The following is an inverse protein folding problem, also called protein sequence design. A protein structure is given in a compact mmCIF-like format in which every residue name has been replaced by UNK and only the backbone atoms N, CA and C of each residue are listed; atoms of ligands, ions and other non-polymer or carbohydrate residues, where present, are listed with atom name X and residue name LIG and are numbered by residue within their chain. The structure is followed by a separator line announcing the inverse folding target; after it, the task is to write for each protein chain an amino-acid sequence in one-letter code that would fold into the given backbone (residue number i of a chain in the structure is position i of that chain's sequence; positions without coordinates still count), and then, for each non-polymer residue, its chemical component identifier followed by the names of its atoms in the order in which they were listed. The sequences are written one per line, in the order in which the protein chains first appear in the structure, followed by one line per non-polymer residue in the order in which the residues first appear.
data_IF_431774661810
#
_entry.id   IF_431774661810
#
_cell.length_a   1.000
_cell.length_b   1.000
_cell.length_c   1.000
_cell.angle_alpha   90.00
_cell.angle_beta   90.00
_cell.angle_gamma   90.00
#
_symmetry.space_group_name_H-M   'P 1'
#
loop_
_entity.id
_entity.type
_entity.pdbx_description
1 polymer ?
#
# COMPACT_ATOMS: atom_id res chain seq x y z
N UNK A 1 16.69 -7.96 -29.14
CA UNK A 1 15.84 -8.01 -28.60
C UNK A 1 15.53 -7.15 -27.21
N UNK A 2 15.57 -6.53 -27.34
CA UNK A 2 15.12 -5.89 -26.18
C UNK A 2 13.76 -5.91 -25.36
N UNK A 3 12.85 -6.07 -26.24
CA UNK A 3 10.99 -6.14 -25.55
C UNK A 3 10.89 -7.03 -24.31
N UNK A 4 11.74 -8.06 -24.12
CA UNK A 4 11.18 -8.62 -23.06
C UNK A 4 11.88 -8.25 -21.76
N UNK A 5 12.51 -6.96 -21.56
CA UNK A 5 12.94 -6.24 -20.31
C UNK A 5 12.06 -5.01 -19.88
N UNK A 6 11.36 -4.76 -20.95
CA UNK A 6 10.70 -3.71 -19.97
C UNK A 6 8.93 -4.25 -19.41
N UNK A 7 8.94 -5.37 -20.09
CA UNK A 7 7.69 -5.76 -19.45
C UNK A 7 8.19 -6.21 -18.37
N UNK A 8 9.22 -7.38 -18.03
CA UNK A 8 9.82 -8.06 -16.76
C UNK A 8 10.19 -6.77 -15.64
N UNK A 9 10.29 -5.53 -15.70
CA UNK A 9 10.56 -4.08 -15.19
C UNK A 9 9.50 -3.94 -14.63
N UNK A 10 8.12 -4.21 -14.81
CA UNK A 10 7.03 -3.57 -14.60
C UNK A 10 6.75 -4.01 -13.06
N UNK A 11 6.32 -5.39 -12.64
CA UNK A 11 6.36 -6.45 -11.49
C UNK A 11 7.01 -5.54 -9.80
N UNK A 12 8.39 -4.86 -10.99
CA UNK A 12 9.70 -4.25 -9.90
C UNK A 12 9.27 -3.14 -9.69
N UNK A 13 8.78 -2.35 -10.90
CA UNK A 13 8.53 -0.61 -10.78
C UNK A 13 7.22 -0.34 -9.67
N UNK A 14 6.06 -1.19 -9.79
CA UNK A 14 4.52 -1.17 -9.15
C UNK A 14 5.14 -1.45 -7.60
N UNK A 15 5.94 -2.56 -7.38
CA UNK A 15 6.36 -2.68 -6.55
C UNK A 15 7.69 -2.02 -5.20
N UNK A 16 7.85 -1.11 -5.70
CA UNK A 16 9.24 -0.06 -5.64
C UNK A 16 8.02 1.25 -5.45
N UNK A 17 6.82 1.51 -6.03
CA UNK A 17 6.17 2.82 -5.83
C UNK A 17 5.65 2.39 -5.05
N UNK A 18 4.65 1.10 -4.44
CA UNK A 18 4.07 0.95 -3.32
C UNK A 18 4.76 1.07 -2.26
N UNK A 19 6.33 0.83 -1.89
CA UNK A 19 6.84 1.10 -1.17
C UNK A 19 7.19 2.39 -0.67
N UNK A 20 7.14 3.29 -1.51
CA UNK A 20 7.27 4.50 -1.63
C UNK A 20 6.69 5.65 -1.15
N UNK A 21 5.15 5.12 -1.43
CA UNK A 21 3.57 6.06 -1.03
C UNK A 21 3.58 5.05 0.37
N UNK A 22 3.36 4.08 0.35
CA UNK A 22 2.99 3.06 2.00
C UNK A 22 3.68 2.17 2.79
N UNK A 23 4.71 1.90 2.34
CA UNK A 23 6.06 1.01 2.74
C UNK A 23 5.24 -0.09 3.18
N UNK A 24 4.08 -1.04 2.76
CA UNK A 24 3.20 -1.75 3.22
C UNK A 24 2.26 -2.34 1.74
N UNK A 25 2.60 -3.78 1.90
CA UNK A 25 1.64 -4.18 0.10
C UNK A 25 2.38 -4.80 -0.61
N UNK A 26 3.91 -4.17 -0.58
CA UNK A 26 4.49 -4.46 -1.46
C UNK A 26 4.01 -6.05 -2.86
N UNK A 27 4.35 -6.87 -1.57
CA UNK A 27 3.61 -7.83 -2.71
C UNK A 27 2.41 -8.20 -3.20
N UNK A 28 1.23 -7.27 -2.10
CA UNK A 28 0.03 -7.82 -2.74
C UNK A 28 0.08 -7.02 -3.92
N UNK A 29 0.37 -6.24 -3.85
CA UNK A 29 0.46 -4.85 -5.52
C UNK A 29 0.37 -5.95 -6.58
N UNK A 30 1.79 -6.25 -6.83
CA UNK A 30 1.99 -7.28 -7.74
C UNK A 30 1.09 -8.30 -7.71
N UNK A 31 0.74 -9.16 -6.94
CA UNK A 31 -0.45 -10.32 -6.95
C UNK A 31 -1.72 -9.84 -7.75
N UNK A 32 -2.25 -8.68 -7.22
CA UNK A 32 -3.22 -7.93 -7.98
C UNK A 32 -3.18 -7.69 -9.33
N UNK A 33 -1.75 -7.39 -9.45
CA UNK A 33 -1.84 -6.34 -11.29
C UNK A 33 -1.88 -8.16 -11.94
N UNK A 34 -1.16 -9.12 -11.26
CA UNK A 34 -1.01 -10.28 -11.93
C UNK A 34 -2.57 -10.79 -12.41
N UNK A 35 -3.35 -10.55 -11.24
CA UNK A 35 -4.74 -10.74 -11.70
C UNK A 35 -5.59 -10.22 -12.68
N UNK A 36 -5.29 -9.18 -12.51
CA UNK A 36 -6.32 -8.63 -13.31
C UNK A 36 -5.72 -8.55 -14.64
N UNK A 37 -4.35 -8.52 -14.52
CA UNK A 37 -3.94 -9.41 -16.25
C UNK A 37 -4.41 -10.54 -16.81
N UNK A 38 -4.80 -11.13 -16.06
CA UNK A 38 -5.63 -12.62 -16.14
C UNK A 38 -6.58 -12.67 -16.40
N UNK A 39 -7.19 -11.71 -15.38
CA UNK A 39 -8.42 -11.19 -16.42
C UNK A 39 -8.80 -10.59 -17.48
N UNK A 40 -8.33 -9.45 -17.39
CA UNK A 40 -8.15 -8.52 -18.67
C UNK A 40 -7.92 -9.75 -19.92
N UNK A 41 -7.29 -10.84 -20.02
CA UNK A 41 -6.84 -11.76 -20.93
C UNK A 41 -8.29 -12.70 -21.05
N UNK A 42 -8.65 -12.62 -20.22
CA UNK A 42 -10.48 -13.53 -20.54
C UNK A 42 -11.46 -12.47 -21.22
N UNK A 43 -11.61 -11.28 -20.70
CA UNK A 43 -12.42 -10.30 -21.71
C UNK A 43 -11.78 -10.23 -22.81
N UNK A 44 -10.58 -10.27 -23.22
CA UNK A 44 -9.83 -10.46 -24.48
C UNK A 44 -10.83 -11.31 -25.70
N UNK A 45 -10.02 -12.56 -24.73
CA UNK A 45 -10.85 -13.84 -25.39
C UNK A 45 -12.15 -14.10 -25.63
N UNK A 46 -13.17 -13.09 -25.25
CA UNK A 46 -14.58 -12.53 -25.35
C UNK A 46 -15.16 -11.75 -25.94
N UNK A 47 -13.57 -11.36 -26.83
CA UNK A 47 -13.74 -10.06 -27.68
C UNK A 47 -14.13 -8.61 -27.52
N UNK A 48 -13.80 -8.66 -26.06
CA UNK A 48 -14.08 -6.85 -25.83
C UNK A 48 -12.98 -6.25 -26.20
N UNK A 49 -12.81 -4.81 -26.70
CA UNK A 49 -11.98 -4.21 -27.02
C UNK A 49 -11.68 -3.56 -26.01
N UNK A 50 -10.03 -3.26 -26.02
CA UNK A 50 -9.46 -3.15 -24.91
C UNK A 50 -9.67 -1.66 -24.52
N UNK A 51 -9.72 -0.69 -25.27
CA UNK A 51 -10.16 0.28 -24.50
C UNK A 51 -11.31 0.06 -23.65
N UNK A 52 -12.50 -0.19 -23.75
CA UNK A 52 -13.54 -0.52 -22.82
C UNK A 52 -12.82 -1.10 -21.68
N UNK A 53 -12.24 -2.18 -21.88
CA UNK A 53 -11.73 -2.96 -20.72
C UNK A 53 -11.01 -2.21 -19.56
N UNK A 54 -10.02 -1.13 -20.11
CA UNK A 54 -9.17 -0.22 -19.27
C UNK A 54 -9.79 0.86 -18.68
N UNK A 55 -11.36 1.11 -19.09
CA UNK A 55 -12.04 2.05 -19.21
C UNK A 55 -12.82 1.71 -17.88
N UNK A 56 -13.45 0.32 -18.35
CA UNK A 56 -14.20 -0.73 -17.26
C UNK A 56 -13.25 -0.77 -15.68
N UNK A 57 -11.89 -0.99 -16.06
CA UNK A 57 -10.77 -1.31 -14.95
C UNK A 57 -10.79 -0.01 -14.43
N UNK A 58 -10.81 0.93 -14.71
CA UNK A 58 -10.26 2.49 -13.89
C UNK A 58 -11.88 2.59 -13.14
N UNK A 59 -12.89 3.14 -14.07
CA UNK A 59 -14.14 3.15 -13.60
C UNK A 59 -14.06 2.01 -11.89
N UNK A 60 -14.02 0.60 -12.38
CA UNK A 60 -13.78 -0.11 -10.86
C UNK A 60 -12.71 -0.06 -9.85
N UNK A 61 -11.38 0.66 -10.27
CA UNK A 61 -10.69 0.82 -9.11
C UNK A 61 -11.26 2.42 -8.44
N UNK A 62 -11.74 2.91 -8.97
CA UNK A 62 -12.65 4.82 -8.66
C UNK A 62 -13.45 3.59 -7.33
N UNK A 63 -14.49 3.17 -7.72
CA UNK A 63 -15.71 2.81 -6.60
C UNK A 63 -15.19 1.57 -5.90
N UNK A 64 -13.62 0.83 -5.77
CA UNK A 64 -13.12 0.02 -5.38
C UNK A 64 -12.56 1.00 -3.86
N UNK A 65 -12.41 1.86 -4.39
CA UNK A 65 -11.64 3.03 -3.68
C UNK A 65 -12.82 3.73 -2.71
N UNK A 66 -13.72 3.66 -2.97
CA UNK A 66 -14.73 4.48 -2.19
C UNK A 66 -15.62 3.25 -1.27
N UNK A 67 -15.79 2.39 -1.72
CA UNK A 67 -16.40 0.98 -0.47
C UNK A 67 -15.01 0.69 -0.14
N UNK A 68 -13.58 0.81 -0.03
CA UNK A 68 -12.73 0.52 1.01
C UNK A 68 -12.54 2.09 2.15
N UNK A 69 -12.72 3.08 1.67
CA UNK A 69 -12.89 4.21 2.26
C UNK A 69 -14.18 4.71 3.23
N UNK A 70 -15.15 3.95 2.76
CA UNK A 70 -16.97 3.29 3.47
C UNK A 70 -16.62 2.33 4.33
N UNK A 71 -15.90 1.47 4.82
CA UNK A 71 -15.59 0.57 5.55
C UNK A 71 -14.84 0.56 6.33
N UNK A 72 -13.51 1.63 5.86
CA UNK A 72 -12.58 2.12 7.01
C UNK A 72 -12.75 2.72 8.25
N UNK A 73 -12.10 2.15 9.44
CA UNK A 73 -12.49 2.25 10.88
C UNK A 73 -11.62 3.51 11.24
N UNK A 74 -12.22 4.75 11.20
CA UNK A 74 -11.45 5.31 11.96
C UNK A 74 -10.66 5.30 12.98
N UNK A 75 -9.73 6.07 13.21
CA UNK A 75 -8.33 5.81 14.51
C UNK A 75 -8.03 7.31 14.65
N UNK A 76 -8.41 7.44 15.82
CA UNK A 76 -7.67 8.83 16.71
C UNK A 76 -6.46 8.14 17.05
N UNK A 77 -5.61 9.67 16.60
CA UNK A 77 -4.37 9.12 17.46
C UNK A 77 -4.20 9.42 18.52
N UNK A 78 -4.84 10.12 19.41
CA UNK A 78 -4.92 9.47 20.80
C UNK A 78 -5.40 8.09 21.33
N UNK A 79 -5.86 7.25 20.33
CA UNK A 79 -5.85 5.73 20.96
C UNK A 79 -4.68 4.97 20.52
N UNK A 80 -3.40 5.28 21.49
CA UNK A 80 -2.42 4.48 21.32
C UNK A 80 -2.33 2.98 21.09
N UNK A 81 -3.24 2.16 21.58
CA UNK A 81 -3.68 0.95 22.25
C UNK A 81 -3.57 0.30 20.35
N UNK A 82 -4.77 1.18 19.83
CA UNK A 82 -5.19 0.76 18.56
C UNK A 82 -4.12 0.76 17.12
N UNK A 83 -3.54 2.33 17.46
CA UNK A 83 -2.33 2.28 16.88
C UNK A 83 -1.37 1.14 16.57
N UNK A 84 -0.63 1.09 18.26
CA UNK A 84 0.26 -0.06 18.66
C UNK A 84 0.19 -1.39 17.56
N UNK A 85 -1.38 -1.73 17.65
CA UNK A 85 -1.73 -2.99 17.39
C UNK A 85 -1.91 -2.96 15.97
N UNK A 86 -2.19 -1.98 14.79
CA UNK A 86 -2.05 -1.87 13.69
C UNK A 86 -0.85 -1.73 13.41
N UNK A 87 0.45 -1.20 13.79
CA UNK A 87 2.00 -1.10 13.93
C UNK A 87 2.32 -2.66 13.78
N UNK A 88 2.09 -2.87 14.72
CA UNK A 88 2.27 -4.82 15.03
C UNK A 88 2.14 -5.73 13.81
N UNK A 89 0.62 -5.01 13.64
CA UNK A 89 0.20 -6.14 12.71
C UNK A 89 0.86 -6.12 10.95
N UNK A 90 0.91 -4.42 10.70
CA UNK A 90 1.99 -4.43 9.63
C UNK A 90 3.86 -5.06 9.51
N UNK A 91 3.93 -5.40 10.87
CA UNK A 91 5.41 -5.43 10.96
C UNK A 91 6.00 -7.41 11.04
N UNK A 92 4.08 -7.82 11.35
CA UNK A 92 4.50 -9.13 11.68
C UNK A 92 4.62 -10.06 10.42
N UNK A 93 4.50 -9.37 9.17
CA UNK A 93 5.25 -10.04 7.47
C UNK A 93 6.69 -9.74 7.17
N UNK A 94 7.50 -9.07 8.35
CA UNK A 94 8.85 -8.80 8.41
C UNK A 94 9.43 -9.62 8.90
N UNK A 95 11.10 -9.34 8.56
CA UNK A 95 12.19 -10.35 9.49
C UNK A 95 12.35 -9.75 11.23
N UNK A 96 11.72 -8.66 11.51
CA UNK A 96 11.47 -8.15 12.45
C UNK A 96 9.98 -8.48 13.48
N UNK A 97 9.64 -9.14 13.18
CA UNK A 97 8.18 -9.62 13.44
C UNK A 97 8.27 -10.22 14.71
N UNK A 98 9.44 -11.28 15.43
CA UNK A 98 9.71 -11.20 16.56
C UNK A 98 9.82 -10.46 18.02
N UNK A 99 10.11 -8.88 16.88
CA UNK A 99 10.30 -8.25 18.11
C UNK A 99 9.03 -6.99 18.18
N UNK A 100 8.41 -7.83 16.93
CA UNK A 100 6.60 -6.76 17.07
C UNK A 100 6.71 -5.89 18.38
N UNK A 101 6.53 -6.51 18.95
CA UNK A 101 6.45 -6.23 20.44
C UNK A 101 6.82 -5.11 21.29
N UNK A 102 7.97 -4.96 20.95
CA UNK A 102 9.24 -3.83 21.20
C UNK A 102 9.11 -2.92 19.99
N UNK A 103 8.95 -3.26 18.44
CA UNK A 103 9.35 -2.03 18.00
C UNK A 103 8.24 -1.06 17.62
N UNK A 104 6.95 -1.58 17.70
CA UNK A 104 5.28 -1.08 17.70
C UNK A 104 5.99 0.13 18.22
N UNK A 105 5.28 0.11 19.72
CA UNK A 105 4.90 1.04 20.44
C UNK A 105 6.35 1.68 20.48
N UNK A 106 7.75 1.54 20.38
CA UNK A 106 8.92 2.51 20.06
C UNK A 106 8.46 2.98 18.65
N UNK A 107 8.22 2.96 17.36
CA UNK A 107 8.41 3.34 16.49
C UNK A 107 7.25 4.56 16.30
N UNK A 108 6.13 3.74 17.35
CA UNK A 108 4.84 4.80 17.35
C UNK A 108 5.22 6.19 18.11
N UNK A 109 5.62 5.98 19.29
CA UNK A 109 6.26 7.18 20.31
C UNK A 109 6.85 7.92 19.61
N UNK A 110 7.94 7.84 18.57
CA UNK A 110 9.14 8.40 17.71
C UNK A 110 8.08 9.13 16.53
N UNK A 111 7.26 8.75 16.28
CA UNK A 111 6.15 9.16 15.56
C UNK A 111 5.01 10.45 15.56
N UNK A 112 4.81 9.85 16.92
CA UNK A 112 4.06 11.03 17.63
C UNK A 112 4.88 11.97 18.42
N UNK A 113 6.06 12.12 18.76
CA UNK A 113 7.15 13.06 19.28
C UNK A 113 7.48 14.03 18.18
N UNK A 114 7.29 13.69 16.62
CA UNK A 114 7.53 14.96 15.57
C UNK A 114 5.93 15.03 14.89
N UNK A 115 4.85 14.78 14.94
CA UNK A 115 4.25 15.04 14.43
C UNK A 115 3.69 16.28 15.01
N UNK A 116 3.51 17.55 13.67
CA UNK A 116 3.40 18.43 13.56
C UNK A 116 2.12 18.79 14.25
N UNK A 117 1.77 19.41 15.33
CA UNK A 117 -0.11 19.82 15.75
C UNK A 117 -0.72 20.29 15.01
N UNK A 118 0.13 21.22 13.93
CA UNK A 118 -0.64 22.11 12.77
C UNK A 118 -1.17 21.19 11.02
N UNK A 119 0.05 20.25 11.04
CA UNK A 119 -0.41 19.15 10.06
C UNK A 119 -0.39 17.73 10.88
N UNK A 120 -1.50 17.00 11.61
CA UNK A 120 -1.46 15.93 12.15
C UNK A 120 -1.78 14.41 11.13
N UNK A 121 -1.95 15.01 10.00
CA UNK A 121 -1.98 13.33 8.38
C UNK A 121 -0.85 13.52 8.10
N UNK A 122 0.24 13.96 8.48
CA UNK A 122 1.58 14.55 7.97
C UNK A 122 2.54 14.18 8.71
N UNK A 123 3.55 13.03 8.25
CA UNK A 123 5.07 13.38 8.90
C UNK A 123 5.96 12.79 7.94
N UNK A 124 7.40 13.92 7.62
CA UNK A 124 8.29 13.84 6.66
C UNK A 124 9.10 12.69 7.37
N UNK A 125 9.24 11.51 6.69
CA UNK A 125 10.37 10.68 7.10
C UNK A 125 11.91 11.21 7.04
N UNK A 126 11.97 12.53 6.71
CA UNK A 126 13.27 13.52 6.94
C UNK A 126 13.22 13.91 8.62
N UNK A 127 11.69 14.15 9.19
CA UNK A 127 12.41 14.03 10.34
C UNK A 127 12.52 13.26 11.47
N UNK A 128 11.77 12.38 10.71
CA UNK A 128 12.14 10.54 11.46
C UNK A 128 14.03 10.47 11.52
N UNK A 129 14.59 10.60 10.56
CA UNK A 129 16.01 10.02 9.98
C UNK A 129 16.82 11.22 10.58
N UNK A 130 16.76 12.18 11.47
CA UNK A 130 17.85 13.26 11.78
C UNK A 130 18.98 12.71 12.64
N UNK A 131 20.04 11.98 11.90
CA UNK A 131 21.38 11.91 12.82
C UNK A 131 22.28 12.46 11.91
#
# INVERSE_FOLDING_TARGET
MEVLQLIAKFPVQLSKSQDLVAGDGTTTVVDIAGALLKASLTLLSAGIHRTVGSDALHKASIKAAEILSAMAIPVELSDHDSLVKSTSTSLNSKVVSQYSSFLAPLAFDYVLSVVDPAKPDLVDLKDIIRF
#
